data_IF_440740034110
#
_entry.id   IF_440740034110
#
_cell.length_a   1.000
_cell.length_b   1.000
_cell.length_c   1.000
_cell.angle_alpha   90.00
_cell.angle_beta   90.00
_cell.angle_gamma   90.00
#
_symmetry.space_group_name_H-M   'P 1'
#
loop_
_entity.id
_entity.type
_entity.pdbx_description
1 polymer ?
#
# COMPACT_ATOMS: atom_id res chain seq x y z
N UNK A 1 33.13 74.38 -3.14
CA UNK A 1 32.80 72.94 -2.49
C UNK A 1 31.25 72.83 -2.83
N UNK A 2 31.60 72.10 -3.95
CA UNK A 2 30.50 71.14 -4.33
C UNK A 2 30.69 69.47 -4.85
N UNK A 3 31.54 69.06 -4.29
CA UNK A 3 31.95 67.08 -4.03
C UNK A 3 31.29 66.23 -2.89
N UNK A 4 31.14 67.50 -1.72
CA UNK A 4 30.73 66.74 -1.01
C UNK A 4 29.18 66.03 -0.88
N UNK A 5 28.27 66.61 -1.99
CA UNK A 5 27.07 66.05 -1.61
C UNK A 5 26.56 65.00 -2.49
N UNK A 6 26.93 65.06 -4.13
CA UNK A 6 27.20 63.80 -4.46
C UNK A 6 28.23 62.49 -4.06
N UNK A 7 28.89 62.35 -3.07
CA UNK A 7 29.13 61.47 -2.70
C UNK A 7 28.21 60.77 -1.54
N UNK A 8 27.40 61.47 -1.25
CA UNK A 8 26.55 61.03 0.22
C UNK A 8 25.33 60.80 -0.73
N UNK A 9 25.00 60.95 -1.82
CA UNK A 9 23.70 60.74 -2.62
C UNK A 9 23.85 59.21 -3.17
N UNK A 10 25.35 58.82 -3.34
CA UNK A 10 26.05 57.67 -4.05
C UNK A 10 26.12 56.48 -3.47
N UNK A 11 26.40 56.94 -2.05
CA UNK A 11 25.96 55.82 -0.66
C UNK A 11 24.46 55.67 -0.08
N UNK A 12 23.10 56.42 -0.77
CA UNK A 12 22.24 56.32 -0.30
C UNK A 12 21.59 55.04 -1.47
N UNK A 13 22.04 55.40 -2.64
CA UNK A 13 21.98 54.58 -3.74
C UNK A 13 22.13 53.37 -3.48
N UNK A 14 23.74 52.85 -3.14
CA UNK A 14 23.94 51.40 -2.86
C UNK A 14 23.36 51.01 -1.63
N UNK A 15 22.87 51.36 -0.70
CA UNK A 15 22.38 51.16 0.56
C UNK A 15 20.63 50.73 -0.08
N UNK A 16 19.86 51.46 -0.73
CA UNK A 16 18.94 51.04 -0.96
C UNK A 16 19.18 49.52 -1.84
N UNK A 17 19.96 49.23 -2.72
CA UNK A 17 20.18 47.78 -3.76
C UNK A 17 20.92 46.99 -2.85
N UNK A 18 20.70 46.87 -1.69
CA UNK A 18 21.16 45.35 -0.70
C UNK A 18 20.04 45.78 -0.06
N UNK A 19 19.09 46.09 -0.07
CA UNK A 19 17.86 45.50 0.44
C UNK A 19 16.95 44.88 -0.44
N UNK A 20 17.33 44.12 -1.39
CA UNK A 20 17.09 42.96 -2.29
C UNK A 20 17.52 41.67 -1.08
N UNK A 21 18.03 41.83 0.01
CA UNK A 21 18.53 40.98 0.77
C UNK A 21 17.67 39.81 1.59
N UNK A 22 16.35 40.63 1.88
CA UNK A 22 14.78 40.34 2.09
C UNK A 22 14.40 39.34 1.01
N UNK A 23 14.83 38.37 0.46
CA UNK A 23 14.26 37.07 0.00
C UNK A 23 13.60 36.54 1.05
N UNK A 24 12.16 37.17 1.04
CA UNK A 24 11.10 36.39 2.45
C UNK A 24 11.54 34.53 1.98
N UNK A 25 11.92 34.05 3.24
CA UNK A 25 12.16 32.93 3.86
C UNK A 25 10.52 32.49 3.44
N UNK A 26 10.26 31.75 2.88
CA UNK A 26 8.84 30.93 3.14
C UNK A 26 9.15 29.11 3.69
N UNK A 27 10.81 29.36 4.03
CA UNK A 27 11.13 28.19 4.29
C UNK A 27 10.46 27.49 5.98
N UNK A 28 10.11 28.15 6.64
CA UNK A 28 9.39 27.36 7.87
C UNK A 28 8.39 26.32 7.42
N UNK A 29 7.23 27.70 6.86
CA UNK A 29 5.73 26.52 6.02
C UNK A 29 6.56 25.10 5.45
N UNK A 30 6.98 25.33 4.04
CA UNK A 30 7.80 24.74 3.17
C UNK A 30 8.20 23.64 3.94
N UNK A 31 9.19 23.54 4.82
CA UNK A 31 9.67 22.66 5.36
C UNK A 31 9.11 22.04 6.63
N UNK A 32 7.81 23.03 6.98
CA UNK A 32 6.76 21.99 7.97
C UNK A 32 6.22 21.29 7.34
N UNK A 33 6.14 21.03 5.62
CA UNK A 33 4.99 20.65 5.02
C UNK A 33 5.56 19.28 4.41
N UNK A 34 6.85 19.66 3.88
CA UNK A 34 8.04 18.26 3.80
C UNK A 34 8.05 17.35 5.52
N UNK A 35 8.32 17.54 6.05
CA UNK A 35 8.40 17.23 7.47
C UNK A 35 6.93 16.31 7.51
N UNK A 36 5.47 16.79 7.42
CA UNK A 36 4.65 16.23 7.37
C UNK A 36 4.33 15.35 6.36
N UNK A 37 4.62 15.45 5.45
CA UNK A 37 4.95 14.57 3.91
C UNK A 37 5.63 13.31 4.19
N UNK A 38 7.17 13.55 5.16
CA UNK A 38 7.85 11.93 4.94
C UNK A 38 7.10 11.18 6.67
N UNK A 39 6.34 12.00 7.61
CA UNK A 39 5.28 11.27 8.71
C UNK A 39 4.28 10.48 7.59
N UNK A 40 3.61 11.11 6.70
CA UNK A 40 2.39 10.44 5.92
C UNK A 40 3.02 9.60 4.94
N UNK A 41 4.28 9.60 4.78
CA UNK A 41 4.43 8.34 3.58
C UNK A 41 5.04 7.08 4.82
N UNK A 42 5.87 7.30 5.53
CA UNK A 42 5.67 6.44 6.87
C UNK A 42 4.76 6.07 7.00
N UNK A 43 3.38 6.54 7.42
CA UNK A 43 2.24 5.45 7.96
C UNK A 43 1.90 5.12 6.89
N UNK A 44 1.75 5.73 5.54
CA UNK A 44 1.63 4.75 4.60
C UNK A 44 2.49 3.71 4.10
N UNK A 45 3.28 3.64 4.71
CA UNK A 45 4.30 2.15 4.74
C UNK A 45 4.08 0.96 5.95
N UNK A 46 3.52 1.75 6.94
CA UNK A 46 2.63 0.99 7.91
C UNK A 46 1.66 0.33 8.08
N UNK A 47 0.91 1.35 7.12
CA UNK A 47 -0.79 0.36 7.06
C UNK A 47 -0.28 -0.55 5.59
N UNK A 48 0.29 -0.18 4.80
CA UNK A 48 0.64 -1.54 3.59
C UNK A 48 1.46 -2.58 4.44
N UNK A 49 1.97 -2.63 5.40
CA UNK A 49 2.06 -3.59 6.28
C UNK A 49 1.04 -4.33 7.05
N UNK A 50 0.04 -3.90 7.19
CA UNK A 50 -1.23 -3.91 7.45
C UNK A 50 -1.90 -5.11 6.87
N UNK A 51 -2.40 -4.25 5.57
CA UNK A 51 -2.47 -5.11 4.51
C UNK A 51 -1.79 -6.87 3.92
N UNK A 52 -0.84 -6.23 4.09
CA UNK A 52 -0.23 -7.93 3.72
C UNK A 52 -0.29 -8.89 4.89
N UNK A 53 -0.06 -8.35 6.43
CA UNK A 53 -0.96 -9.08 7.47
C UNK A 53 -2.54 -9.40 7.19
N UNK A 54 -2.82 -8.78 6.46
CA UNK A 54 -4.48 -9.43 6.60
C UNK A 54 -4.65 -10.34 5.50
N UNK A 55 -4.03 -9.97 4.39
CA UNK A 55 -3.21 -10.92 3.18
C UNK A 55 -3.01 -12.66 3.83
N UNK A 56 -2.06 -12.61 5.00
CA UNK A 56 -0.99 -13.67 4.90
C UNK A 56 -2.80 -14.68 5.74
N UNK A 57 -2.98 -13.20 7.32
CA UNK A 57 -4.42 -14.52 7.49
C UNK A 57 -4.98 -14.76 6.93
N UNK A 58 -5.68 -14.44 5.86
CA UNK A 58 -6.63 -14.48 5.05
C UNK A 58 -6.01 -16.36 4.22
N UNK A 59 -5.11 -16.19 3.87
CA UNK A 59 -4.28 -17.49 3.50
C UNK A 59 -4.60 -18.47 4.53
N UNK A 60 -3.88 -17.95 5.55
CA UNK A 60 -3.77 -18.71 6.76
C UNK A 60 -5.51 -19.76 7.04
N UNK A 61 -6.32 -18.96 6.98
CA UNK A 61 -7.45 -19.38 7.41
C UNK A 61 -8.22 -20.15 6.31
N UNK A 62 -7.74 -19.76 4.62
CA UNK A 62 -8.03 -21.02 3.79
C UNK A 62 -7.52 -22.47 3.70
N UNK A 63 -5.99 -22.59 4.42
CA UNK A 63 -5.68 -23.50 4.93
C UNK A 63 -6.43 -24.55 5.59
N UNK A 64 -6.92 -23.62 7.03
CA UNK A 64 -7.49 -24.00 8.46
C UNK A 64 -8.61 -24.64 7.24
N UNK A 65 -9.41 -24.10 6.60
CA UNK A 65 -10.78 -24.13 6.35
C UNK A 65 -10.75 -25.60 4.87
N UNK A 66 -9.92 -25.59 4.66
CA UNK A 66 -9.31 -26.65 3.77
C UNK A 66 -8.83 -28.31 4.88
N UNK A 67 -7.98 -27.80 5.41
CA UNK A 67 -7.76 -29.13 6.63
C UNK A 67 -9.26 -29.79 7.45
N UNK A 68 -10.01 -28.73 7.87
CA UNK A 68 -11.16 -29.14 8.25
C UNK A 68 -12.16 -29.87 7.57
N UNK A 69 -12.05 -29.38 5.79
CA UNK A 69 -12.75 -30.30 5.07
C UNK A 69 -12.29 -31.68 4.67
N UNK A 70 -11.18 -31.62 4.75
CA UNK A 70 -10.14 -33.17 4.80
C UNK A 70 -10.39 -34.16 5.93
N UNK A 71 -10.38 -33.51 7.05
CA UNK A 71 -10.69 -34.21 8.51
C UNK A 71 -12.07 -34.63 8.40
N UNK A 72 -12.96 -33.90 7.84
CA UNK A 72 -14.67 -34.79 7.60
C UNK A 72 -14.56 -35.80 7.03
N UNK A 73 -13.90 -35.61 5.51
CA UNK A 73 -13.85 -36.49 4.71
C UNK A 73 -13.13 -38.00 4.85
N UNK A 74 -12.26 -37.40 5.40
CA UNK A 74 -11.33 -38.80 6.19
C UNK A 74 -12.33 -39.64 6.97
N UNK A 75 -12.90 -39.20 8.06
CA UNK A 75 -13.80 -39.23 8.93
C UNK A 75 -15.16 -40.28 8.02
N UNK A 76 -16.10 -39.67 7.12
CA UNK A 76 -16.35 -40.07 6.60
C UNK A 76 -16.24 -41.54 5.84
N UNK A 77 -15.08 -41.56 4.95
CA UNK A 77 -13.88 -42.31 5.00
C UNK A 77 -13.85 -43.61 5.69
N UNK A 78 -13.55 -43.66 6.91
CA UNK A 78 -13.22 -44.07 8.00
C UNK A 78 -14.60 -44.76 8.18
N UNK A 79 -15.86 -44.12 8.61
CA UNK A 79 -16.40 -44.51 8.80
C UNK A 79 -17.30 -45.41 7.89
N UNK A 80 -17.37 -45.20 6.45
CA UNK A 80 -18.22 -45.81 5.38
C UNK A 80 -17.51 -47.60 5.34
N UNK A 81 -16.40 -47.28 5.74
CA UNK A 81 -15.01 -48.52 5.65
C UNK A 81 -15.43 -49.32 7.14
N UNK A 82 -15.48 -48.98 8.05
CA UNK A 82 -16.41 -49.56 9.19
C UNK A 82 -17.45 -50.43 9.04
N UNK A 83 -18.25 -50.09 8.53
CA UNK A 83 -19.94 -50.05 8.08
C UNK A 83 -19.63 -51.34 7.34
N UNK A 84 -18.75 -51.24 6.46
CA UNK A 84 -18.49 -52.25 5.18
C UNK A 84 -18.16 -53.82 5.88
N UNK A 85 -17.11 -53.58 6.60
CA UNK A 85 -16.60 -54.40 7.86
C UNK A 85 -17.79 -55.08 8.73
N UNK A 86 -18.52 -54.29 9.45
CA UNK A 86 -19.14 -54.61 10.67
C UNK A 86 -20.49 -54.31 10.69
N UNK A 87 -20.91 -53.73 9.42
CA UNK A 87 -22.47 -53.23 9.35
C UNK A 87 -23.58 -53.43 10.98
N UNK A 88 -23.54 -54.63 11.65
CA UNK A 88 -24.18 -54.86 12.65
C UNK A 88 -23.33 -54.09 13.78
N UNK A 89 -22.02 -53.95 13.78
CA UNK A 89 -21.81 -53.38 15.00
C UNK A 89 -21.31 -51.97 14.76
N UNK A 90 -21.39 -51.12 13.41
CA UNK A 90 -21.55 -49.92 13.19
C UNK A 90 -22.52 -49.12 12.74
N UNK A 91 -23.95 -49.82 13.17
CA UNK A 91 -25.34 -49.36 11.86
C UNK A 91 -25.39 -47.91 11.94
N UNK A 92 -25.76 -48.13 10.57
CA UNK A 92 -26.64 -46.20 10.11
C UNK A 92 -27.55 -45.74 11.13
N UNK A 93 -27.23 -44.61 11.78
CA UNK A 93 -27.93 -44.14 12.80
C UNK A 93 -27.76 -42.40 12.43
N UNK A 94 -28.82 -41.89 12.73
CA UNK A 94 -29.50 -40.28 12.58
C UNK A 94 -28.23 -39.51 13.15
N UNK A 95 -27.59 -38.66 12.85
CA UNK A 95 -26.47 -37.63 14.14
C UNK A 95 -25.45 -38.50 13.77
N UNK A 96 -24.61 -39.45 13.36
CA UNK A 96 -23.34 -40.16 13.46
C UNK A 96 -22.62 -39.56 12.40
N UNK A 97 -22.56 -38.65 11.89
CA UNK A 97 -21.77 -37.51 10.97
C UNK A 97 -21.92 -35.90 11.66
N UNK A 98 -22.65 -36.20 12.58
CA UNK A 98 -22.43 -34.39 13.82
C UNK A 98 -21.09 -33.74 13.32
N UNK A 99 -20.38 -34.58 14.03
CA UNK A 99 -18.21 -33.91 13.53
C UNK A 99 -18.55 -33.25 12.72
N UNK A 100 -18.42 -34.19 11.57
CA UNK A 100 -18.15 -33.68 10.33
C UNK A 100 -18.97 -32.76 9.53
N UNK A 101 -20.37 -32.55 9.71
CA UNK A 101 -21.21 -31.46 9.87
C UNK A 101 -20.63 -30.22 10.04
N UNK A 102 -20.18 -30.14 11.62
CA UNK A 102 -19.27 -29.32 12.40
C UNK A 102 -18.36 -28.21 11.76
N UNK A 103 -17.22 -29.62 11.52
CA UNK A 103 -16.64 -29.77 10.87
C UNK A 103 -16.22 -28.64 9.34
N UNK A 104 -17.19 -29.15 8.67
CA UNK A 104 -17.64 -28.42 7.37
C UNK A 104 -18.51 -27.24 7.42
N UNK A 105 -19.15 -27.00 8.96
CA UNK A 105 -19.57 -25.97 9.41
C UNK A 105 -18.57 -25.25 9.42
N UNK A 106 -18.05 -24.97 10.09
CA UNK A 106 -16.57 -24.28 10.68
C UNK A 106 -15.64 -24.05 9.77
N UNK A 107 -15.23 -24.92 8.57
CA UNK A 107 -14.25 -24.33 7.33
C UNK A 107 -15.21 -23.35 6.13
N UNK A 108 -16.42 -23.39 6.56
CA UNK A 108 -17.37 -22.48 5.81
C UNK A 108 -16.90 -21.21 6.26
N UNK A 109 -17.17 -21.04 7.58
CA UNK A 109 -17.08 -19.77 8.73
C UNK A 109 -15.67 -19.12 8.57
N UNK A 110 -14.72 -19.89 8.17
CA UNK A 110 -13.38 -20.10 8.23
C UNK A 110 -13.01 -19.39 6.11
N UNK A 111 -13.42 -19.41 5.51
CA UNK A 111 -13.79 -19.19 4.39
C UNK A 111 -14.36 -17.44 4.28
N UNK A 112 -15.70 -17.80 4.75
CA UNK A 112 -16.03 -15.88 5.15
C UNK A 112 -15.11 -15.29 5.61
N UNK A 113 -14.53 -15.26 6.65
CA UNK A 113 -13.64 -14.89 7.55
C UNK A 113 -12.35 -14.76 6.66
N UNK A 114 -11.84 -15.59 5.92
CA UNK A 114 -10.52 -15.62 5.10
C UNK A 114 -10.89 -14.50 3.71
N UNK A 115 -12.19 -13.96 3.84
CA UNK A 115 -13.01 -13.25 1.98
C UNK A 115 -13.02 -11.73 2.75
N UNK A 116 -13.24 -11.90 4.64
CA UNK A 116 -13.37 -10.19 5.34
C UNK A 116 -12.07 -9.86 5.15
N UNK A 117 -11.32 -10.42 4.77
CA UNK A 117 -9.63 -10.20 5.47
C UNK A 117 -9.02 -9.78 4.12
N UNK A 118 -9.53 -10.46 3.16
CA UNK A 118 -8.82 -9.97 1.69
C UNK A 118 -9.30 -8.33 1.52
N UNK A 119 -10.61 -8.46 1.55
CA UNK A 119 -11.15 -6.67 1.61
C UNK A 119 -11.13 -6.19 2.17
N UNK A 120 -10.58 -6.25 3.57
CA UNK A 120 -9.93 -5.34 4.71
C UNK A 120 -8.39 -4.91 4.19
N UNK A 121 -7.52 -6.06 4.00
CA UNK A 121 -6.30 -5.86 3.01
C UNK A 121 -6.65 -4.95 2.06
N UNK A 122 -7.63 -5.03 1.34
CA UNK A 122 -7.43 -4.27 0.00
C UNK A 122 -7.56 -2.95 0.59
N UNK A 123 -8.36 -2.58 1.39
CA UNK A 123 -9.24 -1.46 1.90
C UNK A 123 -7.44 -0.42 2.38
N UNK A 124 -7.07 -1.07 2.91
CA UNK A 124 -5.76 -0.92 3.55
C UNK A 124 -4.81 -0.57 2.37
N UNK A 125 -4.97 -1.45 1.60
CA UNK A 125 -3.58 -1.35 0.60
C UNK A 125 -4.30 0.51 -0.46
N UNK A 126 -5.12 0.51 -0.86
CA UNK A 126 -5.96 1.73 -1.47
C UNK A 126 -5.68 2.66 -0.02
N UNK A 127 -5.73 2.92 0.86
CA UNK A 127 -5.80 3.91 1.78
C UNK A 127 -3.34 4.06 1.98
N UNK A 128 -3.17 3.43 1.99
CA UNK A 128 -1.71 3.28 1.70
C UNK A 128 -1.36 3.84 0.29
N UNK A 129 -1.74 3.66 -0.51
CA UNK A 129 -1.85 4.49 -1.65
C UNK A 129 -1.99 6.07 -1.68
N UNK A 130 -3.08 5.91 -1.40
CA UNK A 130 -3.66 7.67 -1.20
C UNK A 130 -2.89 8.40 -0.35
N UNK A 131 -2.37 7.84 0.97
CA UNK A 131 -1.55 8.45 1.89
C UNK A 131 0.14 8.86 1.45
N UNK A 132 0.58 7.83 -0.04
CA UNK A 132 2.02 8.03 -0.24
C UNK A 132 1.66 8.71 -1.42
N UNK A 133 0.61 8.76 -2.51
CA UNK A 133 -0.33 9.85 -3.52
C UNK A 133 0.33 11.28 -2.91
N UNK A 134 -0.60 11.90 -1.35
CA UNK A 134 -0.74 12.87 -0.91
C UNK A 134 0.81 13.48 -0.51
N UNK A 135 1.75 12.34 0.12
CA UNK A 135 2.94 12.83 0.44
C UNK A 135 3.81 12.95 -1.06
N UNK A 136 3.59 12.33 -1.86
CA UNK A 136 4.39 12.84 -3.64
C UNK A 136 4.14 14.11 -3.93
N UNK A 137 2.46 14.35 -3.86
CA UNK A 137 2.67 15.81 -4.16
C UNK A 137 3.06 16.86 -3.62
N UNK A 138 3.43 16.76 -2.39
CA UNK A 138 3.66 17.55 -1.15
C UNK A 138 5.69 17.77 -1.15
N UNK A 139 6.40 16.58 -1.13
CA UNK A 139 7.61 15.88 -1.48
C UNK A 139 8.12 15.27 -2.59
N UNK A 140 8.89 16.10 -3.37
CA UNK A 140 9.35 15.55 -4.99
C UNK A 140 10.56 13.97 -4.28
N UNK A 141 10.76 14.57 -2.87
CA UNK A 141 11.73 13.18 -2.30
C UNK A 141 10.76 12.01 -2.38
N UNK A 142 9.60 12.17 -1.63
CA UNK A 142 8.48 11.19 -1.45
C UNK A 142 7.97 10.38 -2.76
N UNK A 143 8.01 11.38 -3.68
CA UNK A 143 7.20 11.21 -5.19
C UNK A 143 8.40 9.99 -5.74
N UNK A 144 9.43 10.56 -5.85
CA UNK A 144 11.11 9.52 -5.68
C UNK A 144 11.15 8.31 -5.33
N UNK A 145 10.47 8.36 -4.02
CA UNK A 145 10.59 6.85 -3.50
C UNK A 145 9.71 5.99 -3.43
N UNK A 146 8.27 6.54 -3.83
CA UNK A 146 6.76 5.66 -4.20
C UNK A 146 7.29 5.14 -5.42
N UNK A 147 8.17 6.27 -6.54
CA UNK A 147 8.55 5.63 -7.68
C UNK A 147 9.62 4.27 -7.96
N UNK A 148 10.28 4.26 -6.53
CA UNK A 148 11.28 3.18 -6.52
C UNK A 148 10.27 1.96 -5.78
N UNK A 149 8.99 2.28 -5.30
CA UNK A 149 8.44 1.16 -4.44
C UNK A 149 7.45 0.45 -5.54
N UNK A 150 7.32 1.13 -6.06
CA UNK A 150 6.48 0.56 -7.62
C UNK A 150 6.97 0.27 -8.48
N UNK A 151 8.24 0.08 -8.61
CA UNK A 151 9.42 -0.75 -9.24
C UNK A 151 9.87 -1.70 -8.82
N UNK A 152 9.69 -1.83 -7.38
CA UNK A 152 10.13 -2.85 -6.68
C UNK A 152 8.72 -4.03 -6.39
N UNK A 153 7.40 -3.60 -6.21
CA UNK A 153 6.26 -3.96 -6.09
C UNK A 153 5.62 -4.63 -6.93
N UNK A 154 5.82 -4.40 -8.95
CA UNK A 154 5.55 -4.52 -9.96
C UNK A 154 6.47 -5.05 -10.64
N UNK A 155 7.04 -6.20 -11.43
CA UNK A 155 7.58 -6.68 -12.15
C UNK A 155 7.92 -5.33 -13.52
N UNK A 156 9.01 -5.40 -14.31
CA UNK A 156 9.02 -4.14 -15.41
C UNK A 156 7.99 -3.51 -16.17
N UNK A 157 7.26 -4.77 -16.80
CA UNK A 157 5.83 -4.26 -17.05
C UNK A 157 5.11 -2.92 -16.65
N UNK A 158 4.68 -2.55 -15.37
CA UNK A 158 4.06 -1.44 -14.89
C UNK A 158 5.06 0.00 -14.94
N UNK A 159 6.00 -0.83 -14.84
CA UNK A 159 7.12 0.65 -15.31
C UNK A 159 7.43 1.21 -16.45
N UNK A 160 7.61 -0.03 -17.39
CA UNK A 160 7.20 0.40 -18.59
C UNK A 160 6.02 0.84 -19.52
N UNK A 161 5.37 -0.19 -19.17
CA UNK A 161 3.63 1.08 -18.99
C UNK A 161 3.55 2.42 -19.13
N UNK A 162 3.98 3.32 -17.47
CA UNK A 162 4.59 4.02 -16.83
C UNK A 162 5.15 5.26 -17.99
N UNK A 163 6.31 4.52 -18.25
CA UNK A 163 6.97 5.58 -19.33
C UNK A 163 6.34 5.94 -20.49
N UNK A 164 5.50 4.68 -20.92
CA UNK A 164 5.15 5.07 -22.46
C UNK A 164 4.06 5.81 -22.14
N UNK A 165 3.48 6.02 -21.01
CA UNK A 165 2.19 7.19 -20.74
C UNK A 165 2.73 8.24 -20.35
N UNK A 166 3.56 8.70 -19.67
CA UNK A 166 4.80 10.10 -19.58
C UNK A 166 5.26 10.21 -21.07
N UNK A 167 6.02 9.35 -21.81
CA UNK A 167 6.12 9.73 -23.37
C UNK A 167 4.93 10.24 -24.04
N UNK A 168 3.61 9.70 -23.88
CA UNK A 168 2.94 10.16 -24.79
C UNK A 168 2.32 11.28 -24.15
N UNK A 169 2.28 11.40 -23.20
CA UNK A 169 1.89 13.21 -22.23
C UNK A 169 3.09 13.96 -22.37
N UNK A 170 4.33 14.13 -22.80
CA UNK A 170 5.48 14.58 -23.28
C UNK A 170 4.74 15.25 -24.83
N UNK A 171 4.80 14.32 -25.45
CA UNK A 171 4.39 14.78 -26.74
C UNK A 171 3.15 15.48 -27.14
N UNK A 172 2.13 15.45 -26.19
CA UNK A 172 1.06 15.95 -26.75
C UNK A 172 1.24 17.44 -25.88
N UNK A 173 1.98 17.52 -25.32
CA UNK A 173 2.60 18.82 -24.76
C UNK A 173 3.53 19.67 -25.12
N UNK A 174 4.27 18.93 -26.62
CA UNK A 174 5.22 20.06 -26.95
C UNK A 174 6.54 19.10 -26.22
N UNK A 175 6.58 18.82 -25.30
CA UNK A 175 7.58 18.26 -24.64
C UNK A 175 8.86 17.21 -24.24
N UNK A 176 9.80 17.22 -24.65
CA UNK A 176 11.14 15.91 -24.55
C UNK A 176 10.75 15.42 -23.41
N UNK A 177 10.48 14.15 -23.18
CA UNK A 177 11.15 13.30 -21.95
C UNK A 177 12.10 12.78 -22.42
N UNK A 178 13.45 13.00 -21.56
CA UNK A 178 14.79 12.16 -21.78
C UNK A 178 14.86 11.75 -19.85
N UNK A 179 15.11 9.90 -19.62
CA UNK A 179 14.74 9.72 -18.74
C UNK A 179 16.25 9.94 -18.02
N UNK A 180 16.47 10.39 -17.16
CA UNK A 180 18.29 10.00 -16.86
C UNK A 180 18.20 8.77 -16.13
N UNK A 181 19.47 8.19 -16.66
CA UNK A 181 20.02 6.67 -16.45
C UNK A 181 20.14 6.62 -15.23
#
# INVERSE_FOLDING_TARGET
MLYSRTLLMAFCLAAALSDNAFARTPTAPVQYLKRQARIILAEGDRIKGEAMRMRSESARLKLEANGLRAAASQLDQAWERAHSIAANKYPAYPERDRSQKIMRSDADREDVDAIGLLHEGKRLDDEAMRLWNLAAAVDPQASNELLKRMQACCQKSGIEFLKGEIIRLARQFGAHYSPVP
#
